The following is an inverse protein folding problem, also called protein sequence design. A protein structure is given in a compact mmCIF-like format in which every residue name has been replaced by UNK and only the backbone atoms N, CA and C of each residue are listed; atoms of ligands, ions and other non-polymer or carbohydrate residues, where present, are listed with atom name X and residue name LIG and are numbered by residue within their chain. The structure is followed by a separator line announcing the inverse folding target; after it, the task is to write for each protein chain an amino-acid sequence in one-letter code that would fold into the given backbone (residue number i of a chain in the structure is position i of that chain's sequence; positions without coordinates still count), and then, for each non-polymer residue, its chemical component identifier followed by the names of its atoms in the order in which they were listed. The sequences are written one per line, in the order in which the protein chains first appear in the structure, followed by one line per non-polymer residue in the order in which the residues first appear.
data_IF_718876893267
#
_entry.id   IF_718876893267
#
_cell.length_a   1.000
_cell.length_b   1.000
_cell.length_c   1.000
_cell.angle_alpha   90.00
_cell.angle_beta   90.00
_cell.angle_gamma   90.00
#
_symmetry.space_group_name_H-M   'P 1'
#
loop_
_entity.id
_entity.type
_entity.pdbx_description
1 polymer ?
#
# COMPACT_ATOMS: atom_id res chain seq x y z
N UNK A 1 -15.28 7.91 -10.61
CA UNK A 1 -14.63 6.39 -10.13
C UNK A 1 -16.03 5.98 -10.05
N UNK A 2 -15.94 4.74 -11.02
CA UNK A 2 -17.09 3.99 -11.69
C UNK A 2 -17.09 2.61 -11.64
N UNK A 3 -16.90 1.50 -10.55
CA UNK A 3 -16.57 0.24 -11.14
C UNK A 3 -17.55 -0.42 -12.60
N UNK A 4 -16.71 -1.16 -13.12
CA UNK A 4 -17.16 -1.75 -14.53
C UNK A 4 -17.70 -3.05 -13.78
N UNK A 5 -19.11 -3.55 -13.64
CA UNK A 5 -19.11 -5.19 -13.32
C UNK A 5 -20.13 -5.77 -13.94
N UNK A 6 -19.57 -6.86 -14.55
CA UNK A 6 -20.47 -7.88 -15.02
C UNK A 6 -20.53 -9.60 -14.53
N UNK A 7 -21.29 -10.15 -15.49
CA UNK A 7 -21.07 -11.21 -14.22
C UNK A 7 -20.07 -12.31 -14.10
N UNK A 8 -19.07 -11.74 -14.81
CA UNK A 8 -17.46 -12.65 -14.75
C UNK A 8 -16.59 -11.52 -13.95
N UNK A 9 -16.53 -10.44 -14.27
CA UNK A 9 -15.58 -9.50 -14.30
C UNK A 9 -16.16 -8.32 -13.70
N UNK A 10 -14.83 -7.58 -12.69
CA UNK A 10 -15.26 -6.54 -12.14
C UNK A 10 -13.93 -5.95 -12.34
N UNK A 11 -13.84 -4.60 -12.77
CA UNK A 11 -12.67 -3.63 -12.95
C UNK A 11 -13.06 -1.96 -12.56
N UNK A 12 -11.79 -1.38 -12.02
CA UNK A 12 -11.76 -0.27 -11.94
C UNK A 12 -11.45 0.85 -13.15
N UNK A 13 -11.94 1.85 -13.27
CA UNK A 13 -11.04 2.88 -14.30
C UNK A 13 -9.95 3.45 -13.69
N UNK A 14 -9.71 3.42 -12.37
CA UNK A 14 -8.38 4.29 -11.94
C UNK A 14 -7.29 3.40 -11.62
N UNK A 15 -7.48 1.90 -10.82
CA UNK A 15 -6.81 0.90 -10.52
C UNK A 15 -6.97 -0.21 -11.77
N UNK A 16 -5.58 -0.86 -12.19
CA UNK A 16 -5.71 -1.84 -12.50
C UNK A 16 -5.97 -3.05 -12.21
N UNK A 17 -6.48 -3.14 -10.77
CA UNK A 17 -6.73 -4.77 -10.44
C UNK A 17 -8.02 -4.53 -10.48
N UNK A 18 -8.26 -6.25 -10.77
CA UNK A 18 -9.79 -6.64 -11.30
C UNK A 18 -9.78 -8.01 -10.13
N UNK A 19 -11.46 -7.90 -10.29
CA UNK A 19 -12.06 -9.43 -9.77
C UNK A 19 -12.55 -10.31 -10.54
N UNK A 20 -12.41 -11.18 -10.55
CA UNK A 20 -12.37 -12.92 -11.74
C UNK A 20 -13.68 -13.86 -10.98
N UNK A 21 -14.50 -13.84 -11.37
CA UNK A 21 -15.56 -14.55 -11.19
C UNK A 21 -14.74 -16.25 -11.61
N UNK A 22 -14.42 -17.09 -10.07
CA UNK A 22 -13.95 -18.31 -10.64
C UNK A 22 -14.85 -19.38 -10.97
N UNK A 23 -14.63 -20.22 -12.21
CA UNK A 23 -15.54 -21.04 -12.91
C UNK A 23 -15.44 -22.08 -12.77
N UNK A 24 -15.13 -22.31 -11.71
CA UNK A 24 -14.99 -24.32 -11.04
C UNK A 24 -15.78 -24.43 -9.85
N UNK A 25 -16.36 -23.11 -9.22
CA UNK A 25 -17.11 -23.71 -7.99
C UNK A 25 -18.25 -23.28 -7.94
N UNK A 26 -18.96 -24.37 -7.84
CA UNK A 26 -20.50 -23.89 -7.57
C UNK A 26 -20.95 -23.32 -6.53
N UNK A 27 -21.50 -21.91 -7.11
CA UNK A 27 -21.91 -20.69 -5.82
C UNK A 27 -21.38 -19.59 -6.59
N UNK A 28 -20.81 -19.38 -7.38
CA UNK A 28 -19.87 -18.06 -7.58
C UNK A 28 -18.71 -17.37 -7.25
N UNK A 29 -18.38 -18.11 -6.69
CA UNK A 29 -17.29 -17.31 -6.10
C UNK A 29 -15.95 -16.47 -7.08
N UNK A 30 -15.79 -15.44 -6.37
CA UNK A 30 -14.78 -14.82 -6.91
C UNK A 30 -13.68 -14.20 -6.26
N UNK A 31 -12.34 -13.96 -7.05
CA UNK A 31 -10.85 -13.39 -6.71
C UNK A 31 -10.43 -12.11 -7.23
N UNK A 32 -9.78 -11.54 -6.42
CA UNK A 32 -9.26 -9.94 -6.46
C UNK A 32 -7.68 -10.65 -6.91
N UNK A 33 -7.47 -9.83 -7.70
CA UNK A 33 -5.89 -10.20 -8.23
C UNK A 33 -5.15 -9.86 -7.34
N UNK A 34 -5.35 -8.72 -6.53
CA UNK A 34 -4.32 -8.64 -5.45
C UNK A 34 -4.48 -9.23 -3.77
N UNK A 35 -5.78 -10.27 -4.09
CA UNK A 35 -5.75 -10.93 -2.80
C UNK A 35 -5.20 -12.37 -2.70
N UNK A 36 -4.31 -12.58 -4.17
CA UNK A 36 -4.39 -14.18 -3.70
C UNK A 36 -5.35 -15.25 -4.52
N UNK A 37 -5.47 -16.18 -3.54
CA UNK A 37 -6.25 -17.39 -4.25
C UNK A 37 -7.52 -17.34 -3.23
N UNK A 38 -7.95 -16.14 -2.43
CA UNK A 38 -8.73 -16.43 -1.22
C UNK A 38 -9.80 -16.20 -2.23
N UNK A 39 -10.88 -17.22 -2.28
CA UNK A 39 -12.38 -16.93 -2.81
C UNK A 39 -13.17 -16.40 -1.50
N UNK A 40 -14.16 -15.39 -2.44
CA UNK A 40 -15.24 -14.49 -2.19
C UNK A 40 -16.73 -14.49 -2.38
N UNK A 41 -17.63 -13.83 -1.98
CA UNK A 41 -18.63 -13.72 -2.66
C UNK A 41 -18.39 -12.46 -3.23
N UNK A 42 -19.77 -11.92 -4.29
CA UNK A 42 -19.87 -11.30 -5.03
C UNK A 42 -19.78 -9.77 -4.63
N UNK A 43 -20.27 -9.67 -3.16
CA UNK A 43 -20.28 -8.32 -2.20
C UNK A 43 -18.73 -8.14 -1.52
N UNK A 44 -18.12 -9.04 -1.53
CA UNK A 44 -16.71 -8.70 -1.19
C UNK A 44 -16.11 -8.75 -2.09
N UNK A 45 -16.29 -8.99 -3.13
CA UNK A 45 -15.38 -8.69 -4.51
C UNK A 45 -15.65 -7.42 -4.71
N UNK A 46 -16.73 -6.71 -4.63
CA UNK A 46 -17.22 -5.24 -5.10
C UNK A 46 -16.14 -4.29 -4.19
N UNK A 47 -16.79 -4.97 -2.70
CA UNK A 47 -15.81 -4.17 -1.48
C UNK A 47 -14.46 -4.29 -1.38
N UNK A 48 -13.43 -4.91 -1.84
CA UNK A 48 -12.18 -5.06 -2.26
C UNK A 48 -11.90 -3.97 -3.26
N UNK A 49 -12.39 -3.95 -4.04
CA UNK A 49 -12.37 -3.38 -5.62
C UNK A 49 -12.40 -2.07 -5.71
N UNK A 50 -13.38 -1.61 -4.17
CA UNK A 50 -13.68 -0.27 -3.74
C UNK A 50 -12.62 0.49 -3.03
N UNK A 51 -12.30 -0.85 -2.10
CA UNK A 51 -11.07 -0.54 -1.44
C UNK A 51 -9.95 0.06 -1.92
N UNK A 52 -9.15 -0.87 -3.03
CA UNK A 52 -8.16 -0.64 -3.52
C UNK A 52 -8.03 1.35 -4.53
N UNK A 53 -9.75 1.12 -4.72
CA UNK A 53 -9.59 2.37 -5.51
C UNK A 53 -9.56 3.54 -4.64
N UNK A 54 -10.61 3.64 -3.14
CA UNK A 54 -10.29 4.17 -2.31
C UNK A 54 -8.93 4.75 -1.67
N UNK A 55 -7.89 3.66 -1.62
CA UNK A 55 -6.63 3.79 -1.32
C UNK A 55 -5.64 4.10 -2.61
N UNK A 56 -5.82 3.98 -3.19
CA UNK A 56 -5.49 4.41 -5.19
C UNK A 56 -5.58 5.70 -4.80
N UNK A 57 -7.10 6.00 -4.93
CA UNK A 57 -6.83 7.66 -5.08
C UNK A 57 -8.05 8.61 -4.13
N UNK A 58 -7.48 8.69 -2.50
CA UNK A 58 -8.23 9.10 -2.21
C UNK A 58 -8.99 10.80 -2.39
N UNK A 59 -9.58 11.25 -2.11
CA UNK A 59 -10.02 12.66 -2.25
C UNK A 59 -9.02 13.45 -1.19
N UNK A 60 -8.77 15.00 -2.20
CA UNK A 60 -7.94 15.62 -1.15
C UNK A 60 -9.13 16.12 -0.24
N UNK A 61 -8.21 16.26 1.35
CA UNK A 61 -9.09 16.66 2.48
C UNK A 61 -9.73 15.67 3.16
N UNK A 62 -10.03 14.40 3.21
CA UNK A 62 -10.65 14.06 3.40
C UNK A 62 -10.54 12.72 4.21
N UNK A 63 -8.73 12.44 4.44
CA UNK A 63 -7.45 11.17 4.78
C UNK A 63 -8.17 10.59 5.81
N UNK A 64 -8.88 11.29 6.95
CA UNK A 64 -9.13 10.44 7.91
C UNK A 64 -10.37 9.51 8.00
N UNK A 65 -11.34 10.02 6.90
CA UNK A 65 -12.68 9.49 7.13
C UNK A 65 -12.33 8.26 5.76
N UNK A 66 -11.24 8.53 4.72
CA UNK A 66 -11.14 7.30 3.86
C UNK A 66 -10.17 6.12 4.58
N UNK A 67 -9.41 6.49 5.45
CA UNK A 67 -8.86 5.47 6.11
C UNK A 67 -9.75 4.69 7.32
N UNK A 68 -10.98 5.55 7.57
CA UNK A 68 -11.58 4.81 8.77
C UNK A 68 -12.92 3.90 7.73
N UNK A 69 -13.28 4.68 6.58
CA UNK A 69 -13.91 3.81 5.80
C UNK A 69 -12.92 2.81 4.83
N UNK A 70 -11.89 2.95 4.77
CA UNK A 70 -11.33 1.66 4.13
C UNK A 70 -11.01 0.14 4.99
N UNK A 71 -10.79 1.04 6.55
CA UNK A 71 -10.76 -0.29 7.53
C UNK A 71 -12.00 -0.79 8.07
N UNK A 72 -13.15 0.25 7.86
CA UNK A 72 -14.75 -0.53 7.87
C UNK A 72 -14.30 -2.00 6.73
N UNK A 73 -14.19 -1.93 5.52
CA UNK A 73 -14.48 -2.26 4.41
C UNK A 73 -13.19 -3.76 4.42
N UNK A 74 -12.04 -3.35 4.95
CA UNK A 74 -10.82 -4.18 5.04
C UNK A 74 -11.51 -5.49 6.43
N UNK A 75 -12.48 -4.98 7.44
CA UNK A 75 -13.21 -5.83 8.12
C UNK A 75 -13.94 -6.68 7.48
N UNK A 76 -15.01 -6.70 6.77
CA UNK A 76 -15.81 -7.41 5.84
C UNK A 76 -15.06 -8.19 4.75
N UNK A 77 -14.19 -7.68 4.30
CA UNK A 77 -13.20 -9.14 4.15
C UNK A 77 -12.05 -9.92 5.16
N UNK A 78 -12.53 -9.76 6.47
CA UNK A 78 -11.78 -10.19 7.27
C UNK A 78 -10.34 -10.29 7.49
N UNK A 79 -9.67 -9.05 7.07
CA UNK A 79 -8.39 -8.56 6.50
C UNK A 79 -8.18 -7.33 7.76
N UNK A 80 -6.92 -6.98 7.95
CA UNK A 80 -6.43 -6.38 8.85
C UNK A 80 -6.21 -5.06 7.69
N UNK A 81 -6.36 -3.63 8.01
CA UNK A 81 -6.14 -2.15 7.26
C UNK A 81 -4.59 -2.74 6.27
N UNK A 82 -3.28 -2.39 7.74
CA UNK A 82 -2.17 -2.79 7.50
C UNK A 82 -2.06 -3.93 6.64
N UNK A 83 -2.53 -5.39 6.88
CA UNK A 83 -1.87 -6.15 5.58
C UNK A 83 -2.90 -5.72 4.43
N UNK A 84 -3.62 -5.24 4.23
CA UNK A 84 -4.34 -4.53 2.57
C UNK A 84 -3.32 -3.70 2.17
N UNK A 85 -2.76 -2.79 3.07
CA UNK A 85 -1.91 -2.08 2.77
C UNK A 85 -0.37 -2.43 2.18
N UNK A 86 0.08 -3.54 2.77
CA UNK A 86 0.77 -4.80 2.01
C UNK A 86 1.14 -4.83 0.76
N UNK A 87 -0.20 -5.61 0.68
CA UNK A 87 -0.68 -6.23 -0.31
C UNK A 87 -0.31 -5.52 -1.33
N UNK A 88 -0.99 -4.59 -1.42
CA UNK A 88 -1.75 -3.70 -2.43
C UNK A 88 -0.29 -2.65 -2.97
N UNK A 89 0.56 -2.40 -1.51
CA UNK A 89 2.01 -2.03 -2.42
C UNK A 89 2.99 -2.62 -3.18
N UNK A 90 3.00 -4.42 -2.18
CA UNK A 90 3.83 -5.22 -2.85
C UNK A 90 3.31 -5.42 -4.94
N UNK A 91 1.53 -5.34 -5.09
CA UNK A 91 1.32 -5.06 -6.24
C UNK A 91 1.90 -4.39 -7.30
N UNK A 92 2.06 -3.25 -6.59
CA UNK A 92 2.88 -1.50 -7.23
C UNK A 92 4.24 -2.06 -7.54
N UNK A 93 5.10 -2.91 -6.52
CA UNK A 93 6.57 -3.06 -6.55
C UNK A 93 6.51 -4.23 -7.85
N UNK A 94 5.62 -5.04 -8.06
CA UNK A 94 5.68 -6.41 -8.85
C UNK A 94 5.34 -5.93 -9.82
N UNK A 95 4.80 -4.33 -10.12
CA UNK A 95 4.05 -4.72 -11.60
C UNK A 95 5.64 -2.96 -11.67
N UNK A 96 6.08 -2.53 -11.12
CA UNK A 96 7.28 -1.71 -12.15
C UNK A 96 8.07 -2.44 -12.11
N UNK A 97 9.31 -3.19 -11.38
CA UNK A 97 9.80 -4.20 -11.80
C UNK A 97 9.59 -5.13 -13.13
N UNK A 98 8.33 -5.07 -13.57
CA UNK A 98 8.37 -6.10 -14.82
C UNK A 98 8.46 -5.12 -16.10
N UNK A 99 9.79 -5.20 -16.70
CA UNK A 99 10.37 -4.09 -17.76
C UNK A 99 8.85 -4.21 -18.75
N UNK A 100 8.87 -2.97 -19.33
CA UNK A 100 8.17 -2.97 -20.26
C UNK A 100 8.62 -3.34 -21.29
N UNK A 101 7.86 -4.72 -22.41
CA UNK A 101 8.59 -5.24 -23.21
C UNK A 101 9.37 -4.37 -24.13
N UNK A 102 10.80 -4.65 -24.23
CA UNK A 102 11.71 -3.67 -24.93
C UNK A 102 10.77 -3.67 -26.40
N UNK A 103 9.75 -2.54 -26.22
CA UNK A 103 9.58 -2.27 -27.98
C UNK A 103 10.28 -2.40 -28.68
N UNK A 104 11.11 -3.39 -29.30
CA UNK A 104 12.12 -3.47 -30.23
C UNK A 104 11.32 -2.80 -31.68
N UNK A 105 12.58 -1.12 -31.45
CA UNK A 105 12.17 -0.22 -32.28
C UNK A 105 12.83 -0.67 -34.01
N UNK A 106 12.03 -0.98 -34.66
CA UNK A 106 12.17 -1.41 -35.45
C UNK A 106 10.93 -2.26 -36.51
N UNK A 107 9.98 -1.32 -37.13
CA UNK A 107 9.73 -1.09 -38.06
C UNK A 107 8.90 -0.09 -38.86
N UNK A 108 8.94 0.62 -39.93
CA UNK A 108 8.77 2.09 -40.31
C UNK A 108 7.46 2.05 -40.89
N UNK A 109 7.00 3.65 -40.52
CA UNK A 109 5.67 4.04 -41.28
C UNK A 109 3.97 3.88 -40.77
N UNK A 110 3.33 5.49 -40.38
CA UNK A 110 2.52 5.99 -40.82
C UNK A 110 1.32 5.41 -40.30
N UNK A 111 0.08 5.62 -39.60
CA UNK A 111 -0.19 7.20 -39.61
C UNK A 111 -1.23 7.29 -38.40
N UNK A 112 -1.38 8.67 -38.46
CA UNK A 112 -2.65 9.38 -37.72
C UNK A 112 -3.00 9.32 -36.30
N UNK A 113 -2.48 10.44 -35.38
CA UNK A 113 -2.80 11.16 -34.58
C UNK A 113 -4.35 10.72 -33.40
N UNK A 114 -4.05 10.13 -32.78
CA UNK A 114 -4.58 10.18 -31.65
C UNK A 114 -4.37 10.06 -30.43
N UNK A 115 -3.45 11.42 -30.03
CA UNK A 115 -3.29 11.68 -28.89
C UNK A 115 -3.94 12.29 -27.88
N UNK A 116 -3.82 10.99 -26.85
CA UNK A 116 -4.94 11.05 -25.43
C UNK A 116 -4.06 9.85 -24.60
N UNK A 117 -3.10 9.28 -24.27
CA UNK A 117 -3.00 7.91 -23.60
C UNK A 117 -1.72 7.74 -22.79
N UNK A 118 -0.56 9.18 -22.88
CA UNK A 118 0.46 9.17 -22.41
C UNK A 118 0.45 10.01 -20.85
N UNK A 119 -0.54 10.87 -20.19
CA UNK A 119 -0.03 12.09 -19.42
C UNK A 119 -0.76 11.70 -18.23
N UNK A 120 -1.26 10.36 -17.75
CA UNK A 120 -1.44 10.15 -16.32
C UNK A 120 -1.32 9.38 -15.69
N UNK A 121 0.19 8.48 -15.37
CA UNK A 121 0.91 7.96 -14.68
C UNK A 121 1.96 8.68 -13.95
N UNK A 122 2.15 10.07 -14.46
CA UNK A 122 3.58 10.74 -13.73
C UNK A 122 2.93 11.45 -12.02
N UNK A 123 2.33 11.41 -11.89
CA UNK A 123 1.60 12.33 -10.55
C UNK A 123 1.31 12.15 -9.25
N UNK A 124 1.78 10.45 -9.24
CA UNK A 124 1.49 9.48 -8.19
C UNK A 124 2.53 9.63 -7.02
N UNK A 125 3.74 9.60 -7.41
CA UNK A 125 4.85 9.69 -6.65
C UNK A 125 4.87 10.76 -5.95
N UNK A 126 4.48 11.71 -6.48
CA UNK A 126 4.70 13.25 -5.09
C UNK A 126 3.77 13.15 -3.95
N UNK A 127 2.83 12.13 -4.04
CA UNK A 127 2.30 12.00 -3.20
C UNK A 127 2.87 11.29 -1.79
N UNK A 128 3.55 9.87 -2.17
CA UNK A 128 3.78 8.99 -1.21
C UNK A 128 5.03 9.55 -0.45
N UNK A 129 5.77 10.26 -1.42
CA UNK A 129 6.85 11.06 -0.47
C UNK A 129 6.89 12.45 0.11
N UNK A 130 5.39 12.82 -0.06
CA UNK A 130 4.60 13.93 1.27
C UNK A 130 4.49 13.95 2.58
N UNK A 131 3.65 12.29 2.01
CA UNK A 131 3.00 11.43 3.42
C UNK A 131 3.78 10.90 4.37
N UNK A 132 5.60 10.48 3.20
CA UNK A 132 6.14 9.82 4.08
C UNK A 132 7.18 10.61 5.30
N UNK A 133 7.20 11.95 4.71
CA UNK A 133 7.65 13.03 5.10
C UNK A 133 6.90 13.91 6.15
N UNK A 134 5.63 14.05 5.93
CA UNK A 134 4.89 13.95 7.33
C UNK A 134 4.43 13.10 8.17
N UNK A 135 4.60 11.62 8.03
CA UNK A 135 4.84 11.12 9.08
C UNK A 135 6.26 10.80 9.88
N UNK A 136 7.30 10.97 9.12
CA UNK A 136 8.39 11.11 9.37
C UNK A 136 8.85 12.33 10.63
N UNK A 137 8.10 13.34 10.06
CA UNK A 137 7.96 15.10 10.70
C UNK A 137 6.75 14.70 11.90
N UNK A 138 6.15 14.20 12.08
CA UNK A 138 5.41 13.62 13.06
C UNK A 138 5.67 12.78 14.43
N UNK A 139 6.72 11.85 14.03
CA UNK A 139 7.22 10.71 14.66
C UNK A 139 8.08 11.49 15.50
N UNK A 140 9.23 12.89 14.76
CA UNK A 140 10.13 13.25 15.25
C UNK A 140 9.58 14.20 16.57
N UNK A 141 8.96 14.59 16.37
CA UNK A 141 7.97 15.80 17.68
C UNK A 141 7.48 15.11 18.41
N UNK A 142 7.38 13.97 18.73
CA UNK A 142 6.65 12.96 19.70
C UNK A 142 7.85 11.95 20.44
N UNK A 143 9.06 12.22 21.38
CA UNK A 143 9.88 11.72 21.67
C UNK A 143 9.50 10.66 22.27
N UNK A 144 8.05 10.68 22.75
CA UNK A 144 7.59 8.94 23.92
C UNK A 144 7.15 8.28 22.64
N UNK A 145 6.93 8.39 21.57
CA UNK A 145 6.94 7.70 20.19
C UNK A 145 7.86 6.93 19.91
N UNK A 146 9.14 7.61 19.80
CA UNK A 146 10.38 6.94 19.46
C UNK A 146 10.97 5.53 20.63
N UNK A 147 10.49 5.66 21.70
CA UNK A 147 10.22 4.45 22.29
C UNK A 147 10.18 3.19 21.55
N UNK A 148 8.68 3.70 21.39
CA UNK A 148 7.86 2.45 21.18
C UNK A 148 8.13 2.16 19.60
N UNK A 149 8.47 2.85 18.85
CA UNK A 149 8.98 2.17 17.41
C UNK A 149 10.84 1.62 17.55
N UNK A 150 11.19 1.81 18.59
CA UNK A 150 12.70 1.26 18.54
C UNK A 150 12.31 0.13 19.88
N UNK A 151 11.16 -0.14 20.40
CA UNK A 151 11.39 -1.47 21.06
C UNK A 151 10.82 -2.55 20.09
N UNK A 152 9.93 -1.93 19.42
CA UNK A 152 9.23 -2.85 18.15
C UNK A 152 10.37 -3.18 17.14
N UNK A 153 11.21 -2.24 16.60
CA UNK A 153 12.16 -2.90 15.86
C UNK A 153 13.54 -3.84 16.62
N UNK A 154 13.37 -3.53 17.82
CA UNK A 154 14.43 -4.42 18.61
C UNK A 154 13.74 -5.85 19.11
N UNK A 155 12.56 -5.91 19.78
CA UNK A 155 11.72 -7.09 19.08
C UNK A 155 11.58 -7.83 17.82
N UNK A 156 11.47 -7.43 16.70
CA UNK A 156 11.45 -7.62 15.22
C UNK A 156 12.65 -8.46 14.80
N UNK A 157 13.71 -7.36 15.32
CA UNK A 157 15.45 -7.92 15.30
C UNK A 157 15.79 -9.13 16.16
N UNK A 158 15.34 -9.31 17.10
CA UNK A 158 15.81 -10.45 18.04
C UNK A 158 14.63 -11.99 17.36
N UNK A 159 13.53 -11.63 16.54
CA UNK A 159 12.77 -13.15 16.66
C UNK A 159 13.55 -13.06 14.73
N UNK A 160 14.38 -12.90 14.69
CA UNK A 160 14.99 -13.55 13.21
C UNK A 160 16.28 -13.77 13.20
N UNK A 161 16.33 -14.37 14.35
CA UNK A 161 17.96 -15.04 15.03
C UNK A 161 19.25 -14.19 13.66
N UNK A 162 19.79 -13.55 13.36
CA UNK A 162 20.57 -12.70 12.86
C UNK A 162 20.76 -11.55 13.22
N UNK A 163 22.26 -11.65 13.70
CA UNK A 163 23.09 -10.42 14.15
C UNK A 163 22.95 -9.73 15.62
N UNK A 164 23.39 -10.20 17.28
CA UNK A 164 23.28 -9.30 17.99
C UNK A 164 24.72 -8.97 18.17
N UNK A 165 25.54 -7.96 17.31
CA UNK A 165 26.16 -7.40 17.95
C UNK A 165 27.08 -5.89 16.98
N UNK A 166 25.86 -4.70 17.06
CA UNK A 166 26.03 -3.55 17.05
C UNK A 166 25.31 -2.73 18.09
N UNK A 167 24.20 -2.99 18.38
CA UNK A 167 23.37 -2.14 19.33
C UNK A 167 23.97 -1.59 20.50
N UNK A 168 25.06 -2.48 21.44
CA UNK A 168 25.66 -1.89 22.50
C UNK A 168 26.30 -0.46 23.16
N UNK A 169 26.27 -0.11 21.70
CA UNK A 169 27.53 1.09 21.60
C UNK A 169 26.47 2.65 21.80
N UNK A 170 24.90 2.36 21.65
CA UNK A 170 23.95 3.88 21.36
C UNK A 170 23.24 3.74 22.46
N UNK A 171 23.44 2.97 23.32
CA UNK A 171 22.92 3.47 25.01
C UNK A 171 24.11 3.84 26.12
N UNK A 172 25.48 3.84 25.66
CA UNK A 172 26.18 4.52 26.92
C UNK A 172 26.45 5.96 26.40
N UNK A 173 25.71 6.95 25.60
CA UNK A 173 25.96 8.04 25.23
C UNK A 173 24.53 8.61 26.00
N UNK A 174 23.27 8.62 25.79
CA UNK A 174 22.52 9.35 26.43
C UNK A 174 22.32 9.02 28.24
N UNK A 175 23.21 8.22 28.62
CA UNK A 175 23.13 8.45 29.96
C UNK A 175 24.02 10.22 30.84
N UNK A 176 24.81 10.53 30.21
CA UNK A 176 25.67 11.20 30.78
C UNK A 176 25.22 12.50 30.60
N UNK A 177 24.09 12.81 29.50
CA UNK A 177 23.56 14.32 29.68
C UNK A 177 22.45 14.70 30.84
N UNK A 178 21.98 13.38 31.79
CA UNK A 178 20.63 13.53 32.16
C UNK A 178 21.31 14.25 33.94
N UNK A 179 22.41 13.94 33.74
CA UNK A 179 22.85 14.02 35.47
C UNK A 179 23.26 15.38 35.80
N UNK A 180 23.77 16.29 34.58
CA UNK A 180 23.94 17.31 34.59
C UNK A 180 23.39 18.46 34.69
N UNK A 181 21.60 18.31 34.48
CA UNK A 181 21.06 19.78 34.88
C UNK A 181 20.03 19.45 36.16
N UNK A 182 20.70 19.24 36.93
CA UNK A 182 20.17 18.68 38.24
C UNK A 182 20.90 19.35 39.74
N UNK A 183 21.08 20.73 39.25
CA UNK A 183 21.91 21.81 40.60
C UNK A 183 21.65 22.60 40.21
N UNK A 184 20.58 23.40 40.38
CA UNK A 184 20.00 24.75 41.20
C UNK A 184 18.84 24.82 41.85
#
# INVERSE_FOLDING_TARGET
MALRITDWLITSDITPETAHRHPLVDGGCWQLSWLGDRLLTREQAIDGMILDELLSHPVPGDGEFVLRLAATRARELGLGLPEILVRLYGRILERDRRPEPLVDADCGRQSRTGSAAVQRFSMGCLSVSALLSRTLFAAASLPSLCFVAVALLTARVTSNGWAVTVISLATSTLTCAVTVSGSR
#
